data_IF_780832589342
#
_entry.id   IF_780832589342
#
_cell.length_a   1.000
_cell.length_b   1.000
_cell.length_c   1.000
_cell.angle_alpha   90.00
_cell.angle_beta   90.00
_cell.angle_gamma   90.00
#
_symmetry.space_group_name_H-M   'P 1'
#
loop_
_entity.id
_entity.type
_entity.pdbx_description
1 polymer ?
#
# COMPACT_ATOMS: atom_id res chain seq x y z
N UNK A 1 16.03 9.56 45.12
CA UNK A 1 16.43 8.08 44.71
C UNK A 1 17.70 8.82 43.75
N UNK A 2 18.76 8.07 44.02
CA UNK A 2 20.35 8.07 43.10
C UNK A 2 19.97 7.62 42.01
N UNK A 3 20.01 8.57 40.47
CA UNK A 3 20.23 8.46 39.18
C UNK A 3 20.98 6.93 39.08
N UNK A 4 20.35 5.75 38.88
CA UNK A 4 21.30 4.36 38.24
C UNK A 4 21.21 4.73 36.88
N UNK A 5 22.61 4.73 36.42
CA UNK A 5 23.18 5.13 35.69
C UNK A 5 23.97 3.16 34.87
N UNK A 6 22.85 2.88 33.48
CA UNK A 6 23.30 1.73 32.94
C UNK A 6 24.84 1.40 32.55
N UNK A 7 25.84 2.22 32.55
CA UNK A 7 26.82 2.58 31.93
C UNK A 7 27.91 2.36 33.14
N UNK A 8 27.38 2.47 34.49
CA UNK A 8 28.19 2.38 35.72
C UNK A 8 28.33 1.07 36.59
N UNK A 9 27.29 0.37 35.64
CA UNK A 9 26.76 -1.25 36.35
C UNK A 9 28.45 -1.83 37.06
N UNK A 10 29.42 -2.02 36.49
CA UNK A 10 30.50 -2.67 36.30
C UNK A 10 30.97 -1.91 37.99
N UNK A 11 30.83 -0.47 38.11
CA UNK A 11 31.63 0.63 39.34
C UNK A 11 30.13 -0.26 40.57
N UNK A 12 29.14 -0.04 40.03
CA UNK A 12 28.32 -0.99 41.58
C UNK A 12 28.53 -1.84 42.13
N UNK A 13 28.87 -2.98 40.86
CA UNK A 13 29.27 -4.54 41.35
C UNK A 13 30.37 -4.29 42.28
N UNK A 14 31.65 -3.78 41.67
CA UNK A 14 32.71 -3.54 42.50
C UNK A 14 32.65 -3.08 43.66
N UNK A 15 31.75 -1.81 43.93
CA UNK A 15 31.56 -1.49 45.43
C UNK A 15 30.76 -2.65 45.98
N UNK A 16 29.82 -3.52 45.37
CA UNK A 16 28.91 -4.52 46.19
C UNK A 16 29.79 -6.07 46.79
N UNK A 17 31.02 -5.99 45.59
CA UNK A 17 32.09 -7.13 45.70
C UNK A 17 32.99 -6.61 47.25
N UNK A 18 33.04 -5.83 47.39
CA UNK A 18 34.11 -4.41 48.35
C UNK A 18 33.71 -4.43 49.75
N UNK A 19 32.10 -4.27 49.19
CA UNK A 19 31.34 -3.83 50.53
C UNK A 19 30.86 -5.63 51.09
N UNK A 20 31.56 -6.97 50.36
CA UNK A 20 30.47 -7.92 50.62
C UNK A 20 29.46 -8.25 50.81
N UNK A 21 28.73 -7.62 50.39
CA UNK A 21 27.01 -7.69 49.67
C UNK A 21 27.18 -8.86 48.56
N UNK A 22 28.19 -8.84 47.59
CA UNK A 22 28.18 -9.90 47.11
C UNK A 22 28.88 -11.16 46.88
N UNK A 23 28.57 -12.29 47.67
CA UNK A 23 29.45 -12.97 47.92
C UNK A 23 30.80 -13.58 46.74
N UNK A 24 29.91 -13.41 45.80
CA UNK A 24 30.78 -13.85 44.44
C UNK A 24 30.46 -13.05 43.31
N UNK A 25 31.59 -12.80 42.43
CA UNK A 25 31.80 -11.98 41.29
C UNK A 25 30.71 -12.47 40.36
N UNK A 26 29.32 -11.68 39.55
CA UNK A 26 29.27 -12.39 38.29
C UNK A 26 29.95 -12.13 37.43
N UNK A 27 29.59 -13.96 36.76
CA UNK A 27 30.26 -14.38 35.41
C UNK A 27 30.72 -13.17 34.27
N UNK A 28 29.36 -12.16 34.35
CA UNK A 28 29.40 -11.25 32.97
C UNK A 28 30.84 -9.95 33.55
N UNK A 29 31.52 -10.34 34.51
CA UNK A 29 31.92 -8.94 35.06
C UNK A 29 33.02 -8.56 34.80
N UNK A 30 33.91 -10.06 34.73
CA UNK A 30 35.37 -10.01 34.04
C UNK A 30 35.21 -9.11 32.31
N UNK A 31 34.38 -9.70 31.55
CA UNK A 31 34.20 -9.44 30.44
C UNK A 31 33.96 -7.90 30.31
N UNK A 32 33.26 -7.37 30.82
CA UNK A 32 32.60 -5.72 31.06
C UNK A 32 34.02 -5.11 31.77
N UNK A 33 35.13 -5.75 32.18
CA UNK A 33 36.31 -5.29 32.68
C UNK A 33 37.00 -4.91 31.51
N UNK A 34 37.19 -5.74 31.11
CA UNK A 34 38.12 -6.06 29.42
C UNK A 34 37.33 -5.04 28.21
N UNK A 35 36.21 -5.06 27.99
CA UNK A 35 35.60 -4.55 27.45
C UNK A 35 34.22 -3.15 28.05
N UNK A 36 35.18 -2.30 28.44
CA UNK A 36 34.44 -1.27 29.38
C UNK A 36 33.35 -0.31 28.65
N UNK A 37 32.34 -0.17 29.00
CA UNK A 37 31.28 0.65 28.27
C UNK A 37 31.36 1.99 27.87
N UNK A 38 31.28 2.54 26.72
CA UNK A 38 31.88 3.89 26.44
C UNK A 38 30.97 4.92 27.74
N UNK A 39 31.88 5.62 27.89
CA UNK A 39 31.08 6.82 28.65
C UNK A 39 30.29 7.66 27.55
N UNK A 40 29.02 8.24 28.66
CA UNK A 40 27.99 8.60 27.80
C UNK A 40 28.66 10.37 27.55
N UNK A 41 28.75 10.59 26.33
CA UNK A 41 29.44 11.72 25.33
C UNK A 41 28.53 12.70 25.99
N UNK A 42 29.35 13.87 26.26
CA UNK A 42 28.60 15.71 26.38
C UNK A 42 27.75 15.56 25.68
N UNK A 43 26.48 16.39 26.37
CA UNK A 43 25.44 16.98 25.26
C UNK A 43 25.83 18.13 23.90
N UNK A 44 26.60 17.64 23.76
CA UNK A 44 27.44 19.04 22.12
C UNK A 44 26.69 18.80 20.96
N UNK A 45 26.16 18.66 19.80
CA UNK A 45 26.31 18.56 18.71
C UNK A 45 27.32 17.94 18.16
N UNK A 46 27.36 16.73 16.96
CA UNK A 46 28.42 16.57 16.24
C UNK A 46 29.10 16.99 15.35
N UNK A 47 30.62 17.33 15.32
CA UNK A 47 30.59 18.11 14.21
C UNK A 47 30.05 17.53 13.09
N UNK A 48 29.78 18.32 11.79
CA UNK A 48 29.43 18.23 10.62
C UNK A 48 30.11 18.51 9.60
N UNK A 49 30.38 18.09 8.93
CA UNK A 49 30.77 18.55 7.10
C UNK A 49 29.53 19.64 6.48
N UNK A 50 30.25 20.16 5.88
CA UNK A 50 29.90 22.11 5.15
C UNK A 50 29.13 21.28 4.22
N UNK A 51 28.88 20.20 3.26
CA UNK A 51 28.53 20.02 2.34
C UNK A 51 26.78 20.03 2.80
N UNK A 52 26.39 19.16 3.33
CA UNK A 52 25.13 18.77 4.14
C UNK A 52 24.10 19.67 5.02
N UNK A 53 25.13 21.11 5.70
CA UNK A 53 24.75 22.06 6.55
C UNK A 53 24.27 23.12 5.98
N UNK A 54 22.89 23.86 5.90
CA UNK A 54 22.21 25.07 5.63
C UNK A 54 23.22 26.04 5.80
N UNK A 55 23.47 26.91 4.47
CA UNK A 55 24.57 27.80 4.55
C UNK A 55 24.04 29.14 5.46
N UNK A 56 22.58 29.37 5.64
CA UNK A 56 22.28 29.73 7.09
C UNK A 56 22.01 29.59 8.14
N UNK A 57 22.66 29.01 8.95
CA UNK A 57 22.12 29.08 10.34
C UNK A 57 21.70 30.40 10.89
N UNK A 58 20.31 30.58 11.13
CA UNK A 58 20.20 32.01 11.40
C UNK A 58 20.65 32.04 12.72
N UNK A 59 21.49 33.01 12.65
CA UNK A 59 22.13 33.23 13.83
C UNK A 59 20.92 34.21 14.49
N UNK A 60 20.00 33.79 15.58
CA UNK A 60 19.11 34.43 16.17
C UNK A 60 19.83 35.15 17.12
N UNK A 61 19.60 36.46 17.26
CA UNK A 61 20.72 37.64 18.02
C UNK A 61 20.05 36.96 19.57
N UNK A 62 19.17 36.53 20.22
CA UNK A 62 18.72 35.90 21.34
C UNK A 62 19.75 34.45 21.88
N UNK A 63 20.41 35.20 23.20
CA UNK A 63 21.86 33.64 23.37
C UNK A 63 21.16 33.14 23.84
N UNK A 64 19.72 33.04 24.34
CA UNK A 64 18.77 31.60 24.93
C UNK A 64 18.49 30.99 23.93
N UNK A 65 18.81 31.49 22.84
CA UNK A 65 17.99 30.69 21.87
C UNK A 65 18.76 29.96 21.19
N UNK A 66 19.87 31.05 21.04
CA UNK A 66 21.41 30.11 20.62
C UNK A 66 21.93 28.79 21.27
N UNK A 67 21.78 28.66 22.71
CA UNK A 67 22.23 27.90 23.78
C UNK A 67 21.56 27.19 23.15
N UNK A 68 20.03 26.57 23.00
CA UNK A 68 19.57 25.34 22.34
C UNK A 68 19.05 24.97 21.23
N UNK A 69 19.57 26.19 20.74
CA UNK A 69 20.08 25.52 18.98
C UNK A 69 21.27 24.61 19.07
N UNK A 70 22.41 24.85 19.55
CA UNK A 70 24.12 24.64 20.01
C UNK A 70 23.45 23.02 20.31
N UNK A 71 22.55 22.48 21.47
CA UNK A 71 22.12 21.05 21.51
C UNK A 71 21.26 20.18 20.53
N UNK A 72 20.89 21.21 20.09
CA UNK A 72 19.80 20.03 19.09
C UNK A 72 20.53 19.60 17.64
N UNK A 73 20.34 18.72 17.17
CA UNK A 73 21.11 17.88 15.47
C UNK A 73 20.78 19.17 15.03
N UNK A 74 21.44 19.61 13.59
CA UNK A 74 21.39 20.38 12.31
C UNK A 74 20.07 19.47 11.38
N UNK A 75 19.78 20.19 11.08
CA UNK A 75 18.69 20.04 9.98
C UNK A 75 19.57 19.49 8.91
N UNK A 76 19.61 18.24 8.29
CA UNK A 76 20.20 17.63 6.47
C UNK A 76 19.55 18.79 5.75
N UNK A 77 20.13 19.47 4.41
CA UNK A 77 19.61 19.90 3.96
C UNK A 77 20.44 19.53 2.07
N UNK A 78 20.37 18.88 1.12
CA UNK A 78 21.25 18.97 -0.14
C UNK A 78 20.68 19.93 -0.98
N UNK A 79 21.59 20.26 -2.09
CA UNK A 79 21.32 20.78 -3.35
C UNK A 79 20.27 20.13 -4.01
N UNK A 80 19.83 18.46 -3.98
CA UNK A 80 19.50 18.08 -4.64
C UNK A 80 17.44 18.37 -4.31
N UNK A 81 17.36 18.98 -3.05
CA UNK A 81 16.16 18.83 -2.49
C UNK A 81 15.45 19.96 -2.70
N UNK A 82 16.25 20.91 -3.40
CA UNK A 82 15.48 22.03 -4.04
C UNK A 82 15.31 21.91 -5.31
N UNK A 83 15.95 20.76 -6.29
CA UNK A 83 15.84 20.37 -7.63
C UNK A 83 15.30 19.59 -7.36
N UNK A 84 14.95 18.71 -6.55
CA UNK A 84 13.49 17.64 -6.65
C UNK A 84 12.14 18.28 -6.52
N UNK A 85 12.21 19.29 -5.26
CA UNK A 85 11.00 20.47 -5.44
C UNK A 85 10.23 20.65 -6.28
N UNK A 86 11.39 21.63 -7.43
CA UNK A 86 11.34 22.04 -8.77
C UNK A 86 10.29 21.02 -9.27
N UNK A 87 11.96 19.78 -9.76
CA UNK A 87 11.11 19.00 -10.44
C UNK A 87 9.67 18.34 -10.44
N UNK A 88 9.63 18.32 -9.23
CA UNK A 88 7.99 16.95 -9.16
C UNK A 88 6.84 17.72 -9.27
N UNK A 89 6.96 19.67 -8.80
CA UNK A 89 6.37 20.63 -9.49
C UNK A 89 5.79 20.97 -10.91
N UNK A 90 7.02 20.67 -11.41
CA UNK A 90 6.98 20.81 -13.25
C UNK A 90 6.47 19.72 -13.59
N UNK A 91 6.86 18.44 -13.01
CA UNK A 91 6.69 17.09 -13.40
C UNK A 91 5.98 16.34 -12.70
N UNK A 92 4.48 16.98 -12.12
CA UNK A 92 3.17 15.83 -11.25
C UNK A 92 3.25 14.48 -11.82
N UNK A 93 3.50 14.32 -13.25
CA UNK A 93 3.04 12.89 -13.36
C UNK A 93 4.14 11.70 -13.20
N UNK A 94 5.48 12.88 -13.14
CA UNK A 94 6.52 11.57 -13.04
C UNK A 94 6.68 11.00 -11.22
N UNK A 95 5.69 11.90 -10.65
CA UNK A 95 5.00 11.12 -9.03
C UNK A 95 4.70 9.96 -9.34
N UNK A 96 3.62 9.81 -10.06
CA UNK A 96 2.79 8.29 -10.49
C UNK A 96 3.88 7.49 -10.79
N UNK A 97 4.89 7.60 -11.43
CA UNK A 97 6.15 6.25 -11.68
C UNK A 97 6.01 5.36 -10.48
N UNK A 98 5.87 4.30 -10.30
CA UNK A 98 6.03 3.22 -9.51
C UNK A 98 7.51 3.20 -9.26
N UNK A 99 8.38 3.78 -7.79
CA UNK A 99 9.77 3.45 -7.08
C UNK A 99 9.65 2.51 -6.02
N UNK A 100 10.59 1.66 -5.80
CA UNK A 100 10.71 1.07 -4.96
C UNK A 100 11.44 2.04 -3.72
N UNK A 101 10.79 1.65 -2.70
CA UNK A 101 11.48 2.57 -1.61
C UNK A 101 12.35 1.53 -0.57
N UNK A 102 12.14 0.43 -0.94
CA UNK A 102 13.17 -0.64 -0.14
C UNK A 102 14.38 -0.97 -0.49
N UNK A 103 15.51 -0.26 0.11
CA UNK A 103 16.88 -0.49 0.21
C UNK A 103 17.14 -2.35 0.21
N UNK A 104 18.37 -2.15 -0.85
CA UNK A 104 18.89 -3.72 -0.84
C UNK A 104 19.70 -4.40 0.34
N UNK A 105 20.10 -5.10 0.34
CA UNK A 105 21.21 -5.98 1.69
C UNK A 105 22.62 -5.40 1.27
N UNK A 106 22.53 -4.57 0.43
CA UNK A 106 24.13 -3.78 0.11
C UNK A 106 23.63 -2.95 -0.33
N UNK A 107 24.74 -1.50 -0.11
CA UNK A 107 24.46 -0.07 -0.46
C UNK A 107 24.89 -0.80 -2.44
N UNK A 108 23.93 0.11 -3.02
CA UNK A 108 24.63 -0.33 -4.68
C UNK A 108 25.68 0.60 -4.69
N UNK A 109 26.88 0.15 -5.27
CA UNK A 109 28.08 0.91 -5.89
C UNK A 109 27.71 1.80 -6.28
N UNK A 110 28.23 3.16 -6.56
CA UNK A 110 27.83 4.48 -7.26
C UNK A 110 28.37 3.96 -8.33
N UNK A 111 27.58 5.07 -9.42
CA UNK A 111 28.23 4.39 -11.11
C UNK A 111 29.37 5.16 -11.12
N UNK A 112 30.14 4.68 -12.25
CA UNK A 112 31.76 5.16 -12.08
C UNK A 112 31.65 6.11 -12.66
N UNK A 113 30.71 6.93 -13.71
CA UNK A 113 31.01 8.01 -14.50
C UNK A 113 30.60 9.38 -13.31
N UNK A 114 31.86 10.05 -12.87
CA UNK A 114 30.96 11.24 -11.66
C UNK A 114 31.97 12.37 -12.20
N UNK A 115 31.29 12.88 -11.43
CA UNK A 115 32.08 14.54 -11.39
C UNK A 115 32.28 15.32 -13.10
N UNK A 116 33.38 15.76 -13.16
CA UNK A 116 33.76 16.28 -14.71
C UNK A 116 33.59 15.59 -15.84
N UNK A 117 33.43 14.10 -16.23
CA UNK A 117 33.33 13.31 -16.78
C UNK A 117 32.02 12.81 -17.27
N UNK A 118 30.97 13.42 -16.90
CA UNK A 118 29.40 13.09 -16.82
C UNK A 118 28.88 13.80 -17.30
N UNK A 119 29.34 13.81 -18.68
CA UNK A 119 28.54 14.81 -19.96
C UNK A 119 27.35 14.90 -20.43
N UNK A 120 26.98 13.95 -19.99
CA UNK A 120 25.62 13.70 -21.13
C UNK A 120 24.71 12.41 -19.94
N UNK A 121 23.36 12.79 -19.51
CA UNK A 121 22.45 12.19 -18.51
C UNK A 121 22.49 10.43 -19.40
N UNK A 122 22.15 10.66 -20.70
CA UNK A 122 22.47 9.40 -21.67
C UNK A 122 23.84 8.15 -21.05
N UNK A 123 25.02 8.61 -20.77
CA UNK A 123 25.77 7.90 -20.19
C UNK A 123 25.49 6.61 -18.73
N UNK A 124 24.82 7.28 -18.19
CA UNK A 124 24.54 6.76 -16.90
C UNK A 124 23.57 5.58 -17.36
N UNK A 125 22.71 5.72 -18.57
CA UNK A 125 21.80 4.69 -18.93
C UNK A 125 21.05 5.10 -20.02
N UNK A 126 20.21 4.49 -21.04
CA UNK A 126 19.17 4.40 -21.91
C UNK A 126 17.84 5.23 -20.87
N UNK A 127 17.72 4.78 -19.91
CA UNK A 127 15.99 5.05 -19.62
C UNK A 127 16.80 5.48 -17.72
N UNK A 128 16.88 6.97 -18.17
CA UNK A 128 17.46 7.52 -17.03
C UNK A 128 15.91 7.70 -15.94
N UNK A 129 15.88 7.69 -14.34
CA UNK A 129 15.16 8.04 -13.77
C UNK A 129 15.12 9.43 -13.55
N UNK A 130 14.03 10.06 -12.31
CA UNK A 130 14.24 11.48 -12.14
C UNK A 130 15.32 11.90 -11.33
N UNK A 131 15.73 10.76 -10.53
CA UNK A 131 16.89 10.76 -9.34
C UNK A 131 18.07 11.45 -10.33
N UNK A 132 18.58 10.44 -11.64
CA UNK A 132 19.40 10.79 -12.15
C UNK A 132 19.54 11.70 -13.04
N UNK A 133 18.57 12.63 -13.34
CA UNK A 133 18.75 13.66 -14.22
C UNK A 133 18.44 14.92 -12.60
N UNK A 134 18.05 14.89 -11.74
CA UNK A 134 18.33 15.69 -10.61
C UNK A 134 19.90 15.68 -10.28
N UNK A 135 20.64 14.52 -10.32
CA UNK A 135 21.85 14.39 -9.90
C UNK A 135 22.93 14.62 -10.72
N UNK A 136 22.32 14.61 -11.74
CA UNK A 136 23.30 15.68 -13.30
C UNK A 136 23.00 16.42 -13.07
N UNK A 137 21.82 17.88 -13.20
CA UNK A 137 21.85 19.21 -12.34
C UNK A 137 22.90 19.35 -11.80
N UNK A 138 22.60 18.76 -10.43
CA UNK A 138 23.76 18.78 -8.83
C UNK A 138 25.15 18.98 -9.39
N UNK A 139 25.61 18.01 -10.15
CA UNK A 139 26.89 17.72 -10.86
C UNK A 139 27.25 18.74 -11.78
N UNK A 140 26.49 19.26 -13.10
CA UNK A 140 26.83 20.36 -13.52
C UNK A 140 26.74 21.68 -12.49
N UNK A 141 26.61 21.99 -11.68
CA UNK A 141 26.44 23.28 -11.04
C UNK A 141 27.86 23.15 -10.19
N UNK A 142 27.96 21.90 -9.25
CA UNK A 142 29.27 21.61 -8.34
C UNK A 142 30.41 21.66 -9.69
N UNK A 143 30.63 20.92 -10.34
CA UNK A 143 32.02 20.42 -11.04
C UNK A 143 32.30 21.29 -11.93
N UNK A 144 31.13 21.72 -12.68
CA UNK A 144 31.20 22.61 -14.04
C UNK A 144 30.83 23.87 -13.96
N UNK A 145 30.22 24.25 -12.41
CA UNK A 145 29.87 25.79 -12.48
C UNK A 145 29.15 26.53 -13.23
N UNK A 146 28.30 25.37 -13.70
CA UNK A 146 27.17 26.06 -14.19
C UNK A 146 26.06 26.24 -13.61
N UNK A 147 25.57 28.05 -13.18
CA UNK A 147 24.34 28.15 -12.99
C UNK A 147 23.30 27.28 -12.85
N UNK A 148 22.79 27.15 -11.10
CA UNK A 148 21.72 26.32 -11.40
C UNK A 148 20.69 25.93 -11.84
N UNK A 149 19.56 27.18 -12.27
CA UNK A 149 18.87 27.43 -13.47
C UNK A 149 19.35 26.84 -14.74
N UNK A 150 20.75 26.87 -15.11
CA UNK A 150 20.90 26.73 -16.43
C UNK A 150 21.00 25.06 -16.60
N UNK A 151 21.50 24.77 -15.37
CA UNK A 151 21.96 23.32 -15.07
C UNK A 151 20.79 22.36 -15.14
N UNK A 152 19.81 23.05 -14.36
CA UNK A 152 18.20 21.79 -14.37
C UNK A 152 17.59 22.13 -15.50
N UNK A 153 17.64 23.72 -16.49
CA UNK A 153 17.14 23.29 -17.73
C UNK A 153 17.55 22.52 -18.55
N UNK A 154 19.14 22.23 -18.75
CA UNK A 154 19.77 21.45 -19.48
C UNK A 154 19.51 20.07 -19.49
N UNK A 155 19.19 19.42 -17.77
CA UNK A 155 18.92 18.14 -17.25
C UNK A 155 17.76 17.75 -17.82
N UNK A 156 16.53 18.69 -17.69
CA UNK A 156 15.41 18.41 -17.57
C UNK A 156 15.28 18.83 -19.34
N UNK A 157 15.72 19.31 -20.19
CA UNK A 157 15.74 18.69 -21.84
C UNK A 157 16.35 17.21 -21.79
N UNK A 158 17.43 17.12 -21.42
CA UNK A 158 18.26 15.64 -22.03
C UNK A 158 16.76 14.48 -21.49
N UNK A 159 16.76 14.81 -20.12
CA UNK A 159 15.32 13.74 -19.97
C UNK A 159 14.08 13.47 -20.44
N UNK A 160 13.97 14.85 -20.34
CA UNK A 160 12.61 14.94 -21.80
C UNK A 160 12.76 13.89 -23.32
N UNK A 161 14.26 14.17 -24.04
CA UNK A 161 14.41 14.05 -24.66
C UNK A 161 14.57 12.22 -24.48
N UNK A 162 14.81 12.01 -23.62
CA UNK A 162 15.35 10.49 -23.49
C UNK A 162 13.92 9.84 -22.92
N UNK A 163 13.24 10.44 -22.30
CA UNK A 163 11.94 9.98 -22.25
C UNK A 163 10.96 9.70 -23.38
N UNK A 164 10.91 10.81 -24.51
CA UNK A 164 10.69 10.84 -26.02
C UNK A 164 10.73 9.68 -26.83
N UNK A 165 12.22 9.43 -26.58
CA UNK A 165 12.87 8.53 -27.60
C UNK A 165 12.69 6.96 -26.88
N UNK A 166 12.22 6.60 -25.30
CA UNK A 166 11.84 5.56 -24.92
C UNK A 166 10.39 5.51 -25.66
N UNK A 167 9.64 6.38 -25.51
CA UNK A 167 7.94 6.28 -25.79
C UNK A 167 7.98 6.10 -27.51
N UNK A 168 9.02 6.85 -28.24
CA UNK A 168 8.60 6.53 -29.56
C UNK A 168 8.82 4.67 -29.56
N UNK A 169 10.21 4.10 -29.00
CA UNK A 169 10.57 3.28 -29.35
C UNK A 169 9.70 2.03 -28.75
N UNK A 170 8.67 2.15 -27.74
CA UNK A 170 7.61 1.31 -27.09
C UNK A 170 6.89 1.68 -28.00
N UNK A 171 6.30 2.57 -28.93
CA UNK A 171 5.39 2.18 -29.86
C UNK A 171 5.66 1.96 -31.19
N UNK A 172 6.54 2.17 -31.48
CA UNK A 172 6.96 1.39 -32.62
C UNK A 172 7.02 -0.19 -32.81
N UNK A 173 7.73 -0.95 -31.15
CA UNK A 173 8.10 -2.18 -31.18
C UNK A 173 6.88 -2.77 -31.15
N UNK A 174 5.79 -2.09 -30.18
CA UNK A 174 3.94 -2.40 -30.42
C UNK A 174 3.35 -2.81 -31.67
N UNK A 175 3.87 -1.45 -33.05
CA UNK A 175 2.88 -1.81 -33.84
C UNK A 175 3.80 -2.86 -34.91
N UNK A 176 5.16 -3.00 -34.63
CA UNK A 176 5.70 -4.08 -35.48
C UNK A 176 5.58 -5.46 -34.84
N UNK A 177 4.81 -5.63 -33.93
CA UNK A 177 4.70 -6.91 -33.32
C UNK A 177 3.54 -7.17 -33.96
N UNK A 178 2.30 -6.06 -33.78
CA UNK A 178 1.01 -6.15 -34.61
C UNK A 178 0.37 -6.26 -35.67
N UNK A 179 2.39 -5.77 -36.58
CA UNK A 179 2.32 -6.22 -38.37
C UNK A 179 2.77 -7.59 -38.30
N UNK A 180 3.69 -8.14 -37.65
CA UNK A 180 3.78 -9.50 -37.50
C UNK A 180 2.35 -10.58 -37.08
N UNK A 181 1.68 -9.82 -36.92
CA UNK A 181 0.17 -10.69 -35.87
C UNK A 181 0.33 -11.08 -34.61
N UNK A 182 1.29 -11.00 -33.94
CA UNK A 182 1.38 -11.02 -32.45
C UNK A 182 -0.03 -10.22 -31.77
N UNK A 183 -0.35 -11.45 -31.50
CA UNK A 183 -2.07 -10.84 -30.46
C UNK A 183 -1.43 -10.70 -28.87
N UNK A 184 -1.40 -9.49 -28.41
CA UNK A 184 -1.24 -9.10 -27.30
C UNK A 184 -2.84 -9.34 -26.47
N UNK A 185 -2.77 -9.78 -24.94
CA UNK A 185 -3.88 -9.96 -23.94
C UNK A 185 -4.38 -9.03 -24.20
N UNK A 186 -5.81 -8.86 -22.78
CA UNK A 186 -6.33 -7.30 -22.62
C UNK A 186 -5.74 -5.92 -22.32
N UNK A 187 -5.69 -5.57 -23.45
CA UNK A 187 -4.81 -3.99 -23.00
C UNK A 187 -4.98 -3.42 -21.09
N UNK A 188 -4.49 -2.76 -20.95
CA UNK A 188 -4.48 -1.78 -19.22
C UNK A 188 -5.66 -1.13 -19.54
N UNK A 189 -6.46 -0.51 -20.68
CA UNK A 189 -7.56 0.22 -20.82
C UNK A 189 -8.68 -0.58 -20.73
N UNK A 190 -9.02 -2.32 -21.14
CA UNK A 190 -9.69 -3.05 -20.64
C UNK A 190 -9.91 -3.70 -19.69
N UNK A 191 -8.76 -3.91 -19.30
CA UNK A 191 -8.57 -3.95 -17.35
C UNK A 191 -9.35 -3.10 -17.12
N UNK A 192 -8.45 -1.95 -16.90
CA UNK A 192 -9.86 -0.93 -16.49
C UNK A 192 -11.62 -0.64 -16.19
N UNK A 193 -11.62 -1.01 -18.10
CA UNK A 193 -12.75 -1.21 -18.28
C UNK A 193 -13.78 -2.30 -17.28
N UNK A 194 -13.14 -3.33 -17.28
CA UNK A 194 -13.68 -4.66 -16.47
C UNK A 194 -13.78 -4.07 -15.21
N UNK A 195 -13.07 -3.32 -14.44
CA UNK A 195 -12.63 -3.30 -13.04
C UNK A 195 -13.93 -1.93 -13.11
N UNK A 196 -13.81 -1.12 -13.85
CA UNK A 196 -15.05 -0.18 -13.74
C UNK A 196 -16.52 -0.53 -13.77
N UNK A 197 -16.74 -1.86 -14.70
CA UNK A 197 -18.05 -2.65 -14.67
C UNK A 197 -18.58 -3.25 -13.72
N UNK A 198 -17.51 -4.02 -12.79
CA UNK A 198 -17.65 -4.52 -11.98
C UNK A 198 -17.50 -3.85 -10.43
N UNK A 199 -17.76 -2.26 -10.41
CA UNK A 199 -17.52 -1.56 -10.05
C UNK A 199 -18.94 -0.92 -9.74
N UNK A 200 -19.52 -1.31 -10.94
CA UNK A 200 -20.72 -0.24 -11.01
C UNK A 200 -21.73 -1.08 -10.76
N UNK A 201 -21.49 -2.48 -11.54
CA UNK A 201 -22.99 -3.39 -10.54
C UNK A 201 -22.51 -3.63 -9.13
N UNK A 202 -21.19 -3.39 -8.54
CA UNK A 202 -21.41 -3.50 -6.95
C UNK A 202 -22.64 -2.39 -6.48
N UNK A 203 -22.17 -1.11 -6.82
CA UNK A 203 -23.37 0.36 -6.51
C UNK A 203 -24.50 0.01 -7.28
N UNK A 204 -25.13 -0.51 -8.27
CA UNK A 204 -26.15 -1.07 -8.75
C UNK A 204 -26.72 -2.01 -7.33
N UNK A 205 -26.47 -2.70 -7.21
CA UNK A 205 -26.72 -3.69 -5.84
C UNK A 205 -27.08 -2.93 -4.42
N UNK A 206 -26.08 -2.11 -4.11
CA UNK A 206 -26.54 -1.61 -3.15
C UNK A 206 -27.70 -0.52 -3.35
N UNK A 207 -27.85 0.21 -4.34
CA UNK A 207 -28.72 1.01 -4.55
C UNK A 207 -30.15 0.29 -4.01
N UNK A 208 -29.77 -1.01 -4.89
CA UNK A 208 -31.37 -2.08 -4.83
C UNK A 208 -31.79 -2.23 -3.50
N UNK A 209 -30.90 -2.42 -2.98
CA UNK A 209 -30.61 -3.00 -1.21
C UNK A 209 -30.93 -1.66 -0.23
N UNK A 210 -30.46 -0.25 -0.63
CA UNK A 210 -30.72 0.89 0.61
C UNK A 210 -32.00 0.56 -0.28
N UNK A 211 -32.80 0.81 -1.43
CA UNK A 211 -34.15 0.79 -1.83
C UNK A 211 -35.33 0.04 -1.08
N UNK A 212 -34.88 -0.91 -1.19
CA UNK A 212 -35.39 -2.41 -0.37
C UNK A 212 -35.52 -1.80 0.75
N UNK A 213 -34.33 -1.74 1.76
CA UNK A 213 -34.47 -1.58 2.85
C UNK A 213 -35.08 -0.13 3.41
N UNK A 214 -35.16 0.97 3.03
CA UNK A 214 -35.70 2.28 2.61
C UNK A 214 -37.61 1.79 2.95
N UNK A 215 -37.94 0.92 1.78
CA UNK A 215 -39.40 0.27 1.65
C UNK A 215 -39.47 -0.08 2.58
N UNK A 216 -38.54 -1.62 3.34
CA UNK A 216 -39.20 -2.11 4.26
C UNK A 216 -39.37 -1.11 5.95
N UNK A 217 -38.29 0.09 5.86
CA UNK A 217 -37.99 0.74 6.68
C UNK A 217 -39.63 2.09 7.16
N UNK A 218 -40.10 2.29 5.42
CA UNK A 218 -41.55 2.57 5.02
C UNK A 218 -42.69 1.72 5.59
N UNK A 219 -42.66 0.33 5.23
CA UNK A 219 -43.74 -0.70 5.89
C UNK A 219 -43.76 -0.98 7.54
N UNK A 220 -42.51 -0.60 7.91
CA UNK A 220 -43.50 -0.66 9.29
C UNK A 220 -43.91 0.68 9.72
N UNK A 221 -44.39 1.62 9.12
CA UNK A 221 -45.14 2.30 9.40
C UNK A 221 -46.76 1.56 9.08
N UNK A 222 -47.34 0.79 10.38
CA UNK A 222 -48.75 0.31 10.75
C UNK A 222 -49.78 1.22 9.88
N UNK A 223 -49.63 0.62 8.45
CA UNK A 223 -50.83 1.43 7.71
C UNK A 223 -52.20 0.38 8.40
N UNK A 224 -52.73 0.42 9.47
CA UNK A 224 -54.11 -0.03 9.80
C UNK A 224 -55.02 0.46 9.22
N UNK A 225 -55.18 -0.23 8.27
CA UNK A 225 -56.33 0.31 7.48
C UNK A 225 -57.22 -0.50 8.33
N UNK A 226 -57.90 0.28 9.26
CA UNK A 226 -59.47 0.25 10.06
C UNK A 226 -60.43 -0.08 9.26
N UNK A 227 -60.19 -1.27 8.42
CA UNK A 227 -61.59 -1.76 7.57
C UNK A 227 -61.93 -2.50 8.46
N UNK A 228 -63.02 -2.00 9.61
CA UNK A 228 -64.16 -2.72 10.32
C UNK A 228 -64.86 -3.42 9.52
N UNK A 229 -64.60 -4.65 9.01
CA UNK A 229 -65.62 -5.51 8.17
C UNK A 229 -66.33 -6.16 9.45
N UNK A 230 -67.86 -5.40 9.80
CA UNK A 230 -68.75 -6.02 10.85
C UNK A 230 -68.83 -7.23 10.80
N UNK A 231 -67.62 -8.49 10.28
CA UNK A 231 -67.34 -9.58 10.17
C UNK A 231 -67.74 -10.55 11.39
N UNK A 232 -69.14 -11.22 11.74
CA UNK A 232 -69.17 -11.89 13.28
C UNK A 232 -67.75 -12.66 12.98
N UNK A 233 -67.32 -12.56 14.74
CA UNK A 233 -66.11 -13.03 15.04
C UNK A 233 -66.29 -14.77 14.77
N UNK A 234 -65.63 -15.17 14.37
CA UNK A 234 -65.80 -16.30 13.11
C UNK A 234 -65.25 -17.42 14.44
N UNK A 235 -64.76 -17.10 15.98
CA UNK A 235 -64.40 -18.02 17.03
C UNK A 235 -63.58 -18.64 16.82
N UNK A 236 -62.67 -18.58 15.61
CA UNK A 236 -61.52 -20.09 15.11
C UNK A 236 -61.64 -20.69 14.11
N UNK A 237 -63.43 -20.79 13.92
CA UNK A 237 -63.68 -21.75 12.75
C UNK A 237 -63.37 -21.51 11.17
N UNK A 238 -62.80 -20.46 10.73
CA UNK A 238 -62.49 -20.45 9.82
C UNK A 238 -60.55 -20.18 9.63
N UNK A 239 -60.25 -20.35 11.23
CA UNK A 239 -58.58 -20.63 11.59
C UNK A 239 -58.63 -22.37 11.31
N UNK A 240 -59.59 -23.18 12.16
CA UNK A 240 -59.44 -24.33 11.99
C UNK A 240 -59.81 -24.92 10.90
N UNK A 241 -60.59 -24.43 9.92
CA UNK A 241 -61.30 -24.91 8.34
C UNK A 241 -59.96 -24.49 7.66
N UNK A 242 -59.12 -23.31 7.64
CA UNK A 242 -57.87 -23.31 6.67
C UNK A 242 -56.91 -23.98 7.05
N UNK A 243 -56.92 -24.54 8.87
CA UNK A 243 -56.23 -25.88 8.96
C UNK A 243 -56.23 -26.97 8.97
N UNK A 244 -57.51 -27.46 8.36
CA UNK A 244 -57.99 -28.81 7.90
C UNK A 244 -58.07 -28.84 6.94
N UNK A 245 -57.64 -27.55 5.65
CA UNK A 245 -57.34 -27.20 4.53
C UNK A 245 -56.19 -27.56 4.10
N UNK A 246 -55.17 -27.67 5.36
CA UNK A 246 -53.72 -27.63 5.37
C UNK A 246 -52.99 -26.14 4.70
N UNK A 247 -53.76 -25.49 4.76
CA UNK A 247 -53.50 -23.86 4.27
C UNK A 247 -52.76 -23.39 6.06
N UNK A 248 -51.13 -23.61 6.08
CA UNK A 248 -50.58 -22.91 6.97
C UNK A 248 -50.56 -21.28 6.83
N UNK A 249 -50.56 -20.49 7.90
CA UNK A 249 -50.13 -18.82 7.62
C UNK A 249 -48.62 -18.96 7.78
N UNK A 250 -48.10 -18.53 6.41
CA UNK A 250 -46.70 -18.27 5.82
C UNK A 250 -46.76 -17.13 6.30
N UNK A 251 -45.09 -17.01 7.34
CA UNK A 251 -44.71 -15.88 7.83
C UNK A 251 -43.48 -15.02 7.16
N UNK A 252 -43.37 -15.75 5.80
CA UNK A 252 -42.12 -15.62 5.24
C UNK A 252 -42.55 -13.79 4.41
N UNK A 253 -41.70 -13.03 3.99
CA UNK A 253 -42.00 -11.94 3.64
C UNK A 253 -42.57 -12.39 2.28
N UNK A 254 -43.38 -11.84 2.01
CA UNK A 254 -44.31 -12.13 0.58
C UNK A 254 -43.42 -10.82 0.01
N UNK A 255 -42.57 -11.18 -1.14
CA UNK A 255 -41.90 -11.00 -1.82
C UNK A 255 -41.67 -11.71 -3.64
N UNK A 256 -41.97 -12.29 -3.84
CA UNK A 256 -42.60 -13.35 -4.91
C UNK A 256 -44.10 -13.46 -4.74
N UNK A 257 -44.91 -12.72 -6.01
CA UNK A 257 -46.14 -13.42 -5.80
C UNK A 257 -45.84 -14.64 -6.99
N UNK A 258 -46.29 -16.00 -6.76
CA UNK A 258 -46.05 -16.66 -7.14
C UNK A 258 -47.01 -16.79 -8.50
N UNK A 259 -46.80 -17.02 -10.02
CA UNK A 259 -47.00 -16.77 -11.42
C UNK A 259 -48.32 -17.98 -11.03
N UNK A 260 -49.75 -18.01 -11.12
CA UNK A 260 -50.82 -19.26 -11.14
C UNK A 260 -50.60 -19.57 -12.95
N UNK A 261 -49.73 -20.99 -12.46
CA UNK A 261 -50.30 -21.97 -13.99
C UNK A 261 -51.43 -22.40 -13.51
N UNK A 262 -52.14 -22.93 -15.01
CA UNK A 262 -53.11 -23.53 -14.89
C UNK A 262 -52.74 -25.49 -13.79
N UNK A 263 -51.38 -25.58 -13.47
CA UNK A 263 -51.38 -27.06 -12.84
C UNK A 263 -51.52 -26.57 -11.18
N UNK A 264 -51.31 -25.75 -10.70
CA UNK A 264 -51.30 -25.21 -9.21
C UNK A 264 -49.64 -24.84 -8.46
N UNK A 265 -50.05 -24.68 -7.41
CA UNK A 265 -48.70 -23.96 -7.14
C UNK A 265 -47.69 -24.50 -6.87
N UNK A 266 -46.74 -24.59 -7.49
CA UNK A 266 -44.82 -25.21 -7.12
C UNK A 266 -44.26 -24.53 -6.49
N UNK A 267 -44.00 -24.72 -5.59
CA UNK A 267 -42.89 -24.29 -4.81
C UNK A 267 -41.91 -24.89 -5.67
N UNK A 268 -40.68 -23.32 -5.55
CA UNK A 268 -39.80 -23.91 -6.18
C UNK A 268 -38.32 -24.52 -5.04
N UNK A 269 -38.75 -25.63 -5.02
CA UNK A 269 -38.13 -26.73 -4.10
C UNK A 269 -36.94 -27.36 -5.18
N UNK A 270 -37.20 -27.83 -6.59
CA UNK A 270 -36.91 -28.54 -7.79
C UNK A 270 -35.88 -27.48 -8.54
N UNK A 271 -36.34 -26.49 -8.59
CA UNK A 271 -35.16 -25.64 -9.39
C UNK A 271 -33.79 -25.17 -8.63
N UNK A 272 -34.33 -25.33 -7.43
CA UNK A 272 -32.83 -24.68 -6.44
C UNK A 272 -32.33 -25.73 -5.89
N UNK A 273 -32.87 -26.92 -5.87
CA UNK A 273 -31.75 -27.82 -5.50
C UNK A 273 -31.25 -28.50 -6.74
N UNK A 274 -31.82 -28.83 -8.30
CA UNK A 274 -31.21 -28.86 -9.21
C UNK A 274 -29.46 -27.82 -9.54
N UNK A 275 -29.80 -26.12 -9.04
CA UNK A 275 -28.94 -25.41 -8.87
C UNK A 275 -28.05 -25.16 -8.14
N UNK A 276 -28.17 -25.95 -6.83
CA UNK A 276 -27.30 -26.39 -5.41
C UNK A 276 -26.87 -27.41 -6.46
N UNK A 277 -26.83 -28.79 -7.01
CA UNK A 277 -26.80 -29.82 -6.96
C UNK A 277 -25.57 -29.54 -8.35
N UNK A 278 -25.95 -28.86 -9.10
CA UNK A 278 -24.67 -28.21 -10.11
C UNK A 278 -23.89 -27.53 -9.62
N UNK A 279 -23.77 -26.58 -8.59
CA UNK A 279 -22.40 -25.90 -8.34
C UNK A 279 -21.72 -26.81 -7.27
N UNK A 280 -22.62 -27.36 -6.30
CA UNK A 280 -21.52 -28.91 -5.94
C UNK A 280 -20.90 -29.41 -7.01
N UNK A 281 -21.16 -29.90 -7.47
CA UNK A 281 -20.55 -30.79 -8.90
C UNK A 281 -19.52 -30.07 -9.67
N UNK A 282 -19.73 -28.81 -9.90
CA UNK A 282 -18.17 -27.77 -10.98
C UNK A 282 -17.59 -27.56 -9.81
N UNK A 283 -18.28 -27.91 -8.19
CA UNK A 283 -16.91 -27.16 -7.42
C UNK A 283 -15.94 -28.92 -6.66
N UNK A 284 -16.79 -29.98 -7.07
CA UNK A 284 -15.80 -31.34 -7.42
C UNK A 284 -15.15 -31.70 -8.24
N UNK A 285 -15.30 -31.35 -9.18
CA UNK A 285 -14.92 -31.28 -10.70
C UNK A 285 -13.40 -30.46 -10.68
N UNK A 286 -13.50 -29.05 -9.66
CA UNK A 286 -12.34 -27.90 -9.29
C UNK A 286 -11.44 -28.39 -8.57
N UNK A 287 -11.88 -29.51 -7.42
CA UNK A 287 -11.14 -30.22 -6.71
C UNK A 287 -10.50 -31.35 -7.27
N UNK A 288 -10.79 -31.83 -8.45
CA UNK A 288 -10.06 -33.08 -9.09
C UNK A 288 -8.94 -32.75 -9.67
N UNK A 289 -8.84 -31.60 -10.11
CA UNK A 289 -7.18 -31.33 -10.94
C UNK A 289 -6.47 -31.29 -9.81
N UNK A 290 -5.51 -32.18 -9.14
CA UNK A 290 -4.31 -32.20 -8.43
C UNK A 290 -3.23 -31.51 -9.05
N UNK A 291 -2.60 -30.33 -8.37
CA UNK A 291 -1.62 -29.71 -9.24
C UNK A 291 -0.62 -30.24 -8.21
N UNK A 292 -0.40 -31.36 -8.11
CA UNK A 292 0.66 -31.87 -7.04
C UNK A 292 1.06 -33.00 -7.70
N UNK A 293 1.11 -33.73 -8.71
CA UNK A 293 1.91 -34.35 -9.00
C UNK A 293 2.92 -34.39 -10.69
N UNK A 294 4.05 -33.48 -10.30
CA UNK A 294 5.28 -33.78 -11.38
C UNK A 294 6.19 -33.20 -10.56
N UNK A 295 6.68 -34.41 -9.94
CA UNK A 295 8.13 -34.01 -9.61
C UNK A 295 8.44 -35.60 -8.94
N UNK A 296 8.74 -36.97 -9.87
CA UNK A 296 9.86 -37.79 -9.25
C UNK A 296 9.75 -38.76 -10.11
N UNK A 297 11.01 -38.87 -10.84
CA UNK A 297 11.24 -39.67 -11.68
C UNK A 297 13.12 -39.88 -11.58
N UNK A 298 13.33 -40.23 -10.71
CA UNK A 298 14.78 -40.69 -11.05
C UNK A 298 15.20 -41.73 -12.02
N UNK A 299 16.56 -41.71 -12.04
CA UNK A 299 16.74 -42.68 -12.82
C UNK A 299 17.51 -43.92 -12.21
N UNK A 300 17.04 -45.09 -13.03
CA UNK A 300 17.79 -46.49 -12.86
C UNK A 300 18.75 -46.58 -13.79
N UNK A 301 19.79 -47.29 -13.05
CA UNK A 301 21.08 -48.12 -14.32
C UNK A 301 21.34 -47.43 -15.43
#
# INVERSE_FOLDING_TARGET
MPRRFAGQVHKQASRFLRSNLLKKEPVWYQAVLENPPLPLPPRAPAPRSLVDTPHRLGTSLDPTIQSSITRRPLPIRYIEDTLRQQFFEDHPFEAFRPVSLIEGARIEDEHPIKGKEWLRLRQRGRNPTPEDAIRYAANLHEHRKVPLTQAYASAVAQFRALRAERDIAISTALREAKAYGIQFGPSDVDITFRKEDKALNTWEKKDELDASALAARKRWKAIVEKEYEQGKWSKGKEYVRLWKEGVRPDYLPVLKQPVITSAGLESVSREAAEATAELESRRAVGRSVDWMNTMKRAPLS
#
